data_IF_537333576735
#
_entry.id   IF_537333576735
#
_cell.length_a   1.000
_cell.length_b   1.000
_cell.length_c   1.000
_cell.angle_alpha   90.00
_cell.angle_beta   90.00
_cell.angle_gamma   90.00
#
_symmetry.space_group_name_H-M   'P 1'
#
loop_
_entity.id
_entity.type
_entity.pdbx_description
1 polymer ?
#
# COMPACT_ATOMS: atom_id res chain seq x y z
N UNK A 1 33.54 -10.54 -0.16
CA UNK A 1 33.52 -11.38 -1.87
C UNK A 1 32.87 -10.19 -1.75
N UNK A 2 33.91 -9.68 -3.25
CA UNK A 2 33.28 -8.73 -4.52
C UNK A 2 32.64 -9.87 -5.60
N UNK A 3 31.32 -8.92 -5.79
CA UNK A 3 31.10 -9.56 -7.44
C UNK A 3 31.79 -9.39 -8.39
N UNK A 4 31.96 -10.33 -9.01
CA UNK A 4 33.20 -10.33 -10.43
C UNK A 4 32.14 -9.39 -11.55
N UNK A 5 31.90 -8.35 -11.37
CA UNK A 5 31.74 -7.65 -12.37
C UNK A 5 30.96 -8.11 -13.45
N UNK A 6 29.80 -8.74 -13.82
CA UNK A 6 29.13 -9.13 -14.57
C UNK A 6 27.12 -9.23 -14.68
N UNK A 7 27.09 -9.00 -15.71
CA UNK A 7 25.42 -9.21 -16.04
C UNK A 7 24.54 -10.24 -15.47
N UNK A 8 23.77 -9.60 -14.47
CA UNK A 8 22.84 -10.86 -13.95
C UNK A 8 21.75 -10.56 -13.92
N UNK A 9 20.63 -11.39 -14.90
CA UNK A 9 18.99 -11.51 -14.98
C UNK A 9 18.55 -11.96 -13.62
N UNK A 10 17.86 -11.16 -13.01
CA UNK A 10 17.21 -11.67 -12.37
C UNK A 10 14.99 -11.72 -12.35
N UNK A 11 14.75 -12.94 -12.36
CA UNK A 11 13.06 -12.95 -12.49
C UNK A 11 12.42 -13.89 -11.37
N UNK A 12 11.34 -13.31 -11.18
CA UNK A 12 10.56 -13.93 -10.38
C UNK A 12 9.57 -14.96 -10.65
N UNK A 13 9.57 -15.83 -9.72
CA UNK A 13 8.12 -16.76 -10.32
C UNK A 13 7.19 -16.65 -9.99
N UNK A 14 5.91 -17.09 -10.40
CA UNK A 14 4.30 -16.01 -10.25
C UNK A 14 4.67 -16.60 -8.78
N UNK A 15 4.91 -17.49 -7.90
CA UNK A 15 4.79 -17.57 -6.86
C UNK A 15 5.42 -16.46 -5.97
N UNK A 16 6.57 -16.39 -5.81
CA UNK A 16 7.96 -15.62 -5.23
C UNK A 16 7.37 -14.45 -5.74
N UNK A 17 6.21 -13.42 -6.34
CA UNK A 17 6.26 -11.88 -6.74
C UNK A 17 4.81 -12.34 -5.76
N UNK A 18 3.70 -13.30 -5.91
CA UNK A 18 2.53 -13.07 -4.40
C UNK A 18 3.54 -12.99 -2.65
N UNK A 19 4.33 -14.02 -2.81
CA UNK A 19 5.17 -14.05 -1.27
C UNK A 19 6.37 -13.42 -0.85
N UNK A 20 7.23 -12.71 -1.83
CA UNK A 20 8.26 -12.11 -1.25
C UNK A 20 7.98 -10.68 -1.81
N UNK A 21 7.23 -9.94 -2.84
CA UNK A 21 7.26 -8.89 -3.30
C UNK A 21 5.97 -8.26 -2.93
N UNK A 22 6.55 -6.07 -2.86
CA UNK A 22 5.62 -5.90 -1.94
C UNK A 22 4.33 -5.69 -2.43
N UNK A 23 3.05 -5.82 -2.02
CA UNK A 23 1.66 -5.76 -2.31
C UNK A 23 1.31 -4.59 -1.91
N UNK A 24 -0.35 -4.30 -2.41
CA UNK A 24 -1.02 -3.11 -1.89
C UNK A 24 -1.04 -3.72 -0.40
N UNK A 25 -1.01 -2.44 0.29
CA UNK A 25 -1.36 -2.59 1.80
C UNK A 25 -2.87 -2.53 2.33
N UNK A 26 -2.81 -3.21 3.33
CA UNK A 26 -4.45 -3.15 3.94
C UNK A 26 -5.06 -1.99 4.56
N UNK A 27 -5.50 -1.45 4.22
CA UNK A 27 -6.90 -0.36 4.75
C UNK A 27 -7.78 -0.22 5.67
N UNK A 28 -8.02 -0.29 6.63
CA UNK A 28 -9.49 0.08 7.21
C UNK A 28 -9.50 1.39 7.42
N UNK A 29 -10.70 2.28 6.33
CA UNK A 29 -10.74 3.59 6.85
C UNK A 29 -12.23 3.83 7.25
N UNK A 30 -12.35 4.56 8.37
CA UNK A 30 -13.52 5.66 9.09
C UNK A 30 -13.49 6.98 8.26
N UNK A 31 -14.27 7.12 7.53
CA UNK A 31 -14.65 8.31 6.83
C UNK A 31 -15.79 8.89 7.73
N UNK A 32 -16.14 10.39 7.85
CA UNK A 32 -16.95 10.74 8.19
C UNK A 32 -17.19 11.96 7.39
N UNK A 33 -18.09 12.37 6.21
CA UNK A 33 -18.56 13.30 5.72
C UNK A 33 -19.54 14.64 6.52
N UNK A 34 -19.56 15.66 5.99
CA UNK A 34 -20.56 16.55 6.83
C UNK A 34 -20.87 17.16 5.11
N UNK A 35 -22.35 17.28 4.96
CA UNK A 35 -23.34 17.85 4.00
C UNK A 35 -24.43 18.68 4.78
N UNK A 36 -24.48 19.90 4.03
CA UNK A 36 -25.38 21.27 3.82
C UNK A 36 -26.46 20.72 3.56
N UNK A 37 -27.64 20.90 3.82
CA UNK A 37 -28.96 20.69 3.67
C UNK A 37 -29.25 20.90 1.89
N UNK A 38 -28.34 21.43 1.22
CA UNK A 38 -28.38 22.35 -0.21
C UNK A 38 -27.33 20.59 -0.99
N UNK A 39 -26.86 19.77 -0.24
CA UNK A 39 -26.03 18.54 -1.00
C UNK A 39 -25.01 19.02 -0.78
N UNK A 40 -24.17 20.17 -0.13
CA UNK A 40 -22.89 20.70 -0.70
C UNK A 40 -21.89 19.89 0.26
N UNK A 41 -20.47 19.62 0.08
CA UNK A 41 -19.55 18.46 1.73
C UNK A 41 -19.05 19.71 1.98
N UNK A 42 -18.81 19.55 3.07
CA UNK A 42 -18.81 20.98 4.40
C UNK A 42 -17.55 20.89 4.93
N UNK A 43 -17.16 19.24 5.21
CA UNK A 43 -15.91 18.99 6.07
C UNK A 43 -15.82 17.22 5.99
N UNK A 44 -14.92 16.67 6.34
CA UNK A 44 -14.57 15.72 5.96
C UNK A 44 -13.20 15.28 7.54
N UNK A 45 -14.20 14.41 7.96
CA UNK A 45 -12.77 13.77 9.18
C UNK A 45 -12.53 12.36 8.53
N UNK A 46 -11.09 11.99 8.28
CA UNK A 46 -11.16 10.65 8.65
C UNK A 46 -9.94 9.75 9.30
N UNK A 47 -10.01 9.08 9.65
CA UNK A 47 -9.08 7.80 10.96
C UNK A 47 -8.59 6.72 9.61
N UNK A 48 -7.49 6.28 9.52
CA UNK A 48 -6.76 5.31 9.18
C UNK A 48 -6.16 4.55 9.45
N UNK A 49 -6.16 3.20 9.83
CA UNK A 49 -5.57 2.08 9.95
C UNK A 49 -4.83 1.59 8.82
N UNK A 50 -3.00 1.57 8.52
CA UNK A 50 -3.10 0.90 7.76
C UNK A 50 -2.00 -0.38 8.17
N UNK A 51 -1.98 -1.37 7.71
CA UNK A 51 -1.57 -2.37 7.67
C UNK A 51 -0.43 -2.02 6.59
N UNK A 52 0.84 -2.49 7.13
CA UNK A 52 2.09 -1.77 6.29
C UNK A 52 3.15 -3.45 6.06
N UNK A 53 2.74 -4.48 6.93
CA UNK A 53 3.20 -5.69 6.60
C UNK A 53 4.92 -5.13 7.94
N UNK A 54 5.63 -6.48 7.36
CA UNK A 54 6.64 -6.41 8.35
C UNK A 54 7.75 -5.56 8.48
N UNK A 55 7.89 -4.88 7.34
CA UNK A 55 9.15 -3.73 7.06
C UNK A 55 8.23 -2.07 6.59
N UNK A 56 8.67 -1.47 7.12
CA UNK A 56 8.33 0.24 6.13
C UNK A 56 9.79 1.03 6.00
#
# INVERSE_FOLDING_TARGET
MKAKGRPVKLCLTRHEEFYCNFVRQGLQARIKIGVSAEGKIVAMQNTYYWDAGAYT
#
